data_IF_794702548642
#
_entry.id   IF_794702548642
#
_cell.length_a   1.000
_cell.length_b   1.000
_cell.length_c   1.000
_cell.angle_alpha   90.00
_cell.angle_beta   90.00
_cell.angle_gamma   90.00
#
_symmetry.space_group_name_H-M   'P 1'
#
loop_
_entity.id
_entity.type
_entity.pdbx_description
1 polymer ?
#
# COMPACT_ATOMS: atom_id res chain seq x y z
N UNK A 1 -5.64 14.76 29.16
CA UNK A 1 -4.87 13.23 29.10
C UNK A 1 -5.41 12.45 29.15
N UNK A 2 -6.69 12.09 30.33
CA UNK A 2 -6.97 11.09 30.61
C UNK A 2 -8.55 10.50 29.49
N UNK A 3 -9.02 11.00 28.64
CA UNK A 3 -10.05 11.11 27.73
C UNK A 3 -9.24 11.21 26.39
N UNK A 4 -8.00 11.14 26.14
CA UNK A 4 -7.12 11.34 25.23
C UNK A 4 -6.96 9.84 24.38
N UNK A 5 -6.34 9.40 23.23
CA UNK A 5 -6.08 8.53 22.60
C UNK A 5 -4.91 7.97 23.06
N UNK A 6 -4.31 8.93 22.75
CA UNK A 6 -2.55 8.99 22.33
C UNK A 6 -1.87 8.97 23.70
N UNK A 7 -2.47 9.48 25.05
CA UNK A 7 -2.12 9.10 26.30
C UNK A 7 -1.34 7.63 26.14
N UNK A 8 -0.34 8.29 26.86
CA UNK A 8 0.87 6.93 27.08
C UNK A 8 1.70 6.68 25.72
N UNK A 9 1.64 7.56 24.74
CA UNK A 9 1.97 7.78 23.56
C UNK A 9 2.75 9.19 22.68
N UNK A 10 2.03 9.98 23.65
CA UNK A 10 2.60 11.30 23.12
C UNK A 10 3.78 12.28 23.30
N UNK A 11 4.09 13.19 22.82
CA UNK A 11 5.77 13.25 22.48
C UNK A 11 5.63 14.51 23.64
N UNK A 12 3.96 15.27 23.57
CA UNK A 12 3.83 16.60 24.56
C UNK A 12 4.18 15.58 25.63
N UNK A 13 3.27 14.78 26.15
CA UNK A 13 3.42 14.52 27.48
C UNK A 13 4.72 13.92 28.13
N UNK A 14 5.69 13.24 27.27
CA UNK A 14 6.70 12.58 27.28
C UNK A 14 7.64 13.53 27.48
N UNK A 15 8.00 14.69 26.35
CA UNK A 15 8.95 15.76 26.35
C UNK A 15 8.52 16.36 27.17
N UNK A 16 7.01 17.00 28.12
CA UNK A 16 7.09 17.74 28.98
C UNK A 16 7.16 16.79 30.57
N UNK A 17 7.47 15.86 30.61
CA UNK A 17 7.71 15.17 31.97
C UNK A 17 9.28 15.30 31.78
N UNK A 18 9.76 14.99 30.38
CA UNK A 18 11.65 14.74 30.51
C UNK A 18 12.29 16.13 30.97
N UNK A 19 11.44 17.32 29.82
CA UNK A 19 12.29 18.37 29.40
C UNK A 19 11.57 20.14 30.11
N UNK A 20 10.10 19.35 30.60
CA UNK A 20 9.52 20.38 30.95
C UNK A 20 9.49 21.22 32.66
N UNK A 21 8.24 21.86 32.97
CA UNK A 21 8.70 22.55 34.13
C UNK A 21 7.32 21.55 34.71
N UNK A 22 7.22 20.85 36.30
CA UNK A 22 6.28 20.40 37.00
C UNK A 22 5.20 21.45 37.32
N UNK A 23 5.32 22.33 37.36
CA UNK A 23 3.71 23.16 37.76
C UNK A 23 3.79 24.25 36.40
N UNK A 24 1.69 24.30 36.47
CA UNK A 24 1.84 25.99 35.84
C UNK A 24 1.87 26.95 36.14
N UNK A 25 1.75 28.65 35.50
CA UNK A 25 2.11 29.44 35.55
C UNK A 25 0.47 30.18 35.05
N UNK A 26 0.11 29.38 34.01
CA UNK A 26 -1.12 29.39 33.39
C UNK A 26 -2.61 30.11 34.41
N UNK A 27 -2.92 30.75 34.74
CA UNK A 27 -4.40 30.86 35.43
C UNK A 27 -5.36 31.28 34.39
N UNK A 28 -5.22 31.78 33.32
CA UNK A 28 -6.51 32.73 32.16
C UNK A 28 -7.27 31.17 31.91
N UNK A 29 -8.14 31.77 30.89
CA UNK A 29 -9.37 30.90 29.96
C UNK A 29 -8.00 30.19 28.74
N UNK A 30 -8.42 29.04 28.97
CA UNK A 30 -7.62 28.76 27.58
C UNK A 30 -8.56 28.55 26.05
N UNK A 31 -8.41 28.48 25.14
CA UNK A 31 -8.91 29.07 23.79
C UNK A 31 -9.62 27.33 23.83
N UNK A 32 -10.90 27.59 23.13
CA UNK A 32 -11.28 26.16 22.50
C UNK A 32 -11.68 25.97 20.99
N UNK A 33 -11.21 25.18 20.67
CA UNK A 33 -11.20 25.09 18.95
C UNK A 33 -12.22 23.86 18.38
N UNK A 34 -13.13 24.33 17.92
CA UNK A 34 -14.47 23.55 16.83
C UNK A 34 -13.67 22.14 16.77
N UNK A 35 -14.39 21.17 16.49
CA UNK A 35 -13.54 20.18 16.15
C UNK A 35 -13.99 19.68 14.44
N UNK A 36 -13.45 19.30 13.02
CA UNK A 36 -13.76 19.51 12.11
C UNK A 36 -13.84 17.99 11.95
N UNK A 37 -14.98 17.99 10.90
CA UNK A 37 -15.00 16.83 10.25
C UNK A 37 -13.47 16.49 8.59
N UNK A 38 -13.33 15.39 9.28
CA UNK A 38 -11.82 14.84 8.29
C UNK A 38 -11.92 14.01 7.48
N UNK A 39 -13.52 13.28 7.56
CA UNK A 39 -13.30 11.96 7.06
C UNK A 39 -13.64 10.72 7.92
N UNK A 40 -13.39 9.52 7.81
CA UNK A 40 -14.18 8.38 8.10
C UNK A 40 -13.11 7.94 9.07
N UNK A 41 -11.59 7.90 8.55
CA UNK A 41 -10.43 7.26 9.25
C UNK A 41 -9.67 8.26 9.84
N UNK A 42 -9.58 9.85 10.15
CA UNK A 42 -9.44 10.51 10.84
C UNK A 42 -10.37 11.50 12.07
N UNK A 43 -10.15 10.98 13.00
CA UNK A 43 -10.96 11.94 14.37
C UNK A 43 -10.09 12.93 14.80
N UNK A 44 -10.55 14.15 14.84
CA UNK A 44 -9.99 15.46 15.43
C UNK A 44 -10.63 15.72 16.59
N UNK A 45 -9.69 16.43 17.31
CA UNK A 45 -9.66 16.96 18.62
C UNK A 45 -8.80 18.46 18.83
N UNK A 46 -9.37 19.37 17.62
CA UNK A 46 -8.14 20.48 17.65
C UNK A 46 -8.03 21.63 18.60
N UNK A 47 -9.08 21.44 19.65
CA UNK A 47 -8.63 22.14 20.84
C UNK A 47 -7.09 21.77 21.45
N UNK A 48 -6.91 20.18 21.20
CA UNK A 48 -5.32 19.65 21.62
C UNK A 48 -3.89 20.30 20.48
N UNK A 49 -4.51 20.36 19.82
CA UNK A 49 -3.00 20.54 18.34
C UNK A 49 -2.84 22.01 19.32
N UNK A 50 -1.17 21.37 18.47
CA UNK A 50 -0.49 22.60 18.89
C UNK A 50 0.19 23.33 17.89
N UNK A 51 -0.18 23.10 16.29
CA UNK A 51 0.19 24.05 15.33
C UNK A 51 1.36 23.62 14.62
N UNK A 52 1.91 22.60 14.77
CA UNK A 52 3.37 22.23 14.51
C UNK A 52 3.59 22.24 12.88
N UNK A 53 2.26 22.14 11.96
CA UNK A 53 1.99 22.12 10.81
C UNK A 53 2.43 20.82 9.90
N UNK A 54 2.66 19.89 11.18
CA UNK A 54 3.01 18.66 9.92
C UNK A 54 2.47 17.53 9.35
N UNK A 55 0.95 17.77 9.63
CA UNK A 55 0.05 17.27 8.51
C UNK A 55 -0.10 17.78 7.46
N UNK A 56 -0.64 19.27 7.76
CA UNK A 56 -0.43 20.18 6.62
C UNK A 56 0.96 19.83 5.76
N UNK A 57 1.91 19.70 6.08
CA UNK A 57 3.13 19.31 4.93
C UNK A 57 3.06 18.17 4.44
N UNK A 58 2.61 17.15 5.23
CA UNK A 58 2.76 15.35 4.83
C UNK A 58 1.77 15.50 4.30
N UNK A 59 0.56 15.91 4.38
CA UNK A 59 -0.34 15.73 2.99
C UNK A 59 -0.30 16.14 1.75
N UNK A 60 0.47 17.80 1.78
CA UNK A 60 0.88 18.55 0.09
C UNK A 60 2.17 17.76 0.09
N UNK A 61 3.29 17.51 0.78
CA UNK A 61 4.19 16.62 0.22
C UNK A 61 4.71 15.56 -0.24
N UNK A 62 4.00 14.86 1.07
CA UNK A 62 4.21 13.30 0.77
C UNK A 62 2.55 12.39 -0.01
N UNK A 63 1.48 12.93 0.53
CA UNK A 63 0.43 12.12 0.18
C UNK A 63 -0.01 12.79 -1.10
N UNK A 64 0.37 14.26 -1.78
CA UNK A 64 -0.06 15.29 -2.74
C UNK A 64 -1.33 15.58 -2.79
N UNK A 65 -2.24 16.04 -1.69
CA UNK A 65 -3.38 16.21 -1.56
C UNK A 65 -3.62 17.44 -1.07
N UNK A 66 -3.24 18.67 -1.18
CA UNK A 66 -3.79 19.69 -0.52
C UNK A 66 -5.01 20.35 0.08
N UNK A 67 -5.35 19.00 1.07
CA UNK A 67 -6.43 19.29 1.73
C UNK A 67 -6.82 19.70 2.98
N UNK A 68 -5.65 19.50 3.83
CA UNK A 68 -5.31 19.96 5.39
C UNK A 68 -4.70 21.60 4.88
N UNK A 69 -5.00 22.63 5.24
CA UNK A 69 -4.09 23.76 5.43
C UNK A 69 -4.11 24.73 6.83
N UNK A 70 -3.63 25.62 6.98
CA UNK A 70 -3.89 26.29 8.53
C UNK A 70 -4.54 27.85 8.15
N UNK A 71 -6.00 28.21 8.50
CA UNK A 71 -6.43 29.19 8.33
C UNK A 71 -6.67 30.09 9.45
N UNK A 72 -6.53 31.26 9.07
CA UNK A 72 -6.12 32.42 10.24
C UNK A 72 -5.14 32.88 10.85
N UNK A 73 -4.51 33.72 11.59
CA UNK A 73 -3.59 33.99 12.47
C UNK A 73 -3.71 34.21 13.82
N UNK A 74 -2.32 33.99 14.55
CA UNK A 74 -2.28 34.05 16.22
C UNK A 74 -3.03 32.80 16.76
N UNK A 75 -3.67 33.18 17.87
CA UNK A 75 -4.39 32.55 18.94
C UNK A 75 -5.34 31.64 18.05
N UNK A 76 -6.21 32.46 16.52
CA UNK A 76 -7.10 31.91 16.05
C UNK A 76 -6.56 31.07 15.05
N UNK A 77 -5.54 30.53 14.85
CA UNK A 77 -5.29 29.70 13.68
C UNK A 77 -5.44 28.44 14.19
N UNK A 78 -5.92 27.73 12.89
CA UNK A 78 -6.85 26.27 12.88
C UNK A 78 -6.37 25.51 11.87
N UNK A 79 -5.97 24.46 12.38
CA UNK A 79 -5.91 23.58 11.09
C UNK A 79 -7.20 23.09 10.71
N UNK A 80 -7.37 23.05 9.60
CA UNK A 80 -8.82 22.33 9.10
C UNK A 80 -8.67 21.69 7.68
N UNK A 81 -9.82 21.52 7.02
CA UNK A 81 -9.97 21.28 5.52
C UNK A 81 -10.11 22.06 4.71
N UNK A 82 -9.99 22.00 3.54
CA UNK A 82 -10.72 23.47 2.95
C UNK A 82 -12.23 22.82 2.66
N UNK A 83 -13.20 23.68 3.50
CA UNK A 83 -14.41 23.67 2.95
C UNK A 83 -15.19 22.30 3.71
N UNK A 84 -14.37 21.82 5.18
CA UNK A 84 -14.80 20.89 5.57
C UNK A 84 -15.12 19.38 4.43
N UNK A 85 -14.17 19.41 3.97
CA UNK A 85 -14.07 17.86 2.55
C UNK A 85 -13.54 16.78 3.50
N UNK A 86 -13.84 15.90 3.42
CA UNK A 86 -12.79 14.83 3.71
C UNK A 86 -11.09 14.63 3.00
N UNK A 87 -10.44 14.17 3.88
CA UNK A 87 -8.96 14.14 3.06
C UNK A 87 -8.85 12.76 2.15
N UNK A 88 -8.93 13.40 1.16
CA UNK A 88 -9.38 12.20 0.23
C UNK A 88 -7.58 11.50 -0.80
N UNK A 89 -6.94 10.57 0.40
CA UNK A 89 -6.26 9.98 -0.06
C UNK A 89 -6.10 8.71 0.47
N UNK A 90 -5.25 8.08 -0.03
CA UNK A 90 -4.87 6.54 0.18
C UNK A 90 -4.11 6.34 1.37
N UNK A 91 -3.12 7.85 1.81
CA UNK A 91 -2.33 7.65 2.92
C UNK A 91 -3.00 8.85 4.21
N UNK A 92 -3.75 9.28 4.38
CA UNK A 92 -4.39 9.70 4.97
C UNK A 92 -4.14 9.24 6.40
N UNK A 93 -3.84 8.44 6.67
CA UNK A 93 -4.05 7.48 7.97
C UNK A 93 -2.61 7.89 8.73
N UNK A 94 -1.81 8.44 7.72
CA UNK A 94 -0.63 8.36 8.32
C UNK A 94 -0.29 9.69 9.37
N UNK A 95 -1.10 10.66 8.68
CA UNK A 95 -1.25 11.95 9.55
C UNK A 95 -1.54 11.77 10.94
N UNK A 96 -2.44 10.78 11.14
CA UNK A 96 -2.64 10.63 13.08
C UNK A 96 -1.27 9.99 13.92
N UNK A 97 -0.24 9.24 12.60
CA UNK A 97 0.94 8.41 13.49
C UNK A 97 2.29 9.79 13.65
N UNK A 98 1.69 10.96 12.32
CA UNK A 98 2.65 11.50 12.06
C UNK A 98 2.23 12.70 13.41
N UNK A 99 1.22 13.27 13.97
CA UNK A 99 0.58 13.89 14.96
C UNK A 99 1.58 13.32 16.53
N UNK A 100 2.17 14.53 16.67
CA UNK A 100 2.83 14.10 18.68
C UNK A 100 2.01 14.39 19.25
N UNK A 101 0.87 14.97 19.12
CA UNK A 101 -0.19 15.60 19.90
C UNK A 101 -1.64 14.51 19.60
N UNK A 102 -2.34 14.04 20.53
CA UNK A 102 -3.92 13.50 20.19
C UNK A 102 -4.96 14.19 19.89
N UNK A 103 -4.30 15.55 18.88
CA UNK A 103 -5.43 16.35 18.07
C UNK A 103 -5.17 15.51 17.00
N UNK A 104 -4.99 14.22 16.03
CA UNK A 104 -5.28 13.81 14.81
C UNK A 104 -5.35 12.08 15.34
N UNK A 105 -6.55 11.29 15.61
CA UNK A 105 -6.37 10.37 16.46
C UNK A 105 -7.34 9.11 15.48
N UNK A 106 -6.81 7.96 15.05
CA UNK A 106 -7.83 7.14 14.33
C UNK A 106 -9.27 7.14 14.62
N UNK A 107 -9.96 7.26 14.00
CA UNK A 107 -11.80 7.36 14.21
C UNK A 107 -12.13 5.31 14.40
N UNK A 108 -11.38 4.71 13.98
CA UNK A 108 -12.01 3.35 14.02
C UNK A 108 -11.91 2.45 15.23
N UNK A 109 -10.97 2.63 15.38
CA UNK A 109 -10.07 2.36 16.50
C UNK A 109 -10.51 3.46 18.12
N UNK A 110 -10.81 4.22 18.13
CA UNK A 110 -11.16 5.39 19.36
C UNK A 110 -11.44 4.55 20.33
N UNK A 111 -10.89 4.91 21.29
CA UNK A 111 -11.08 4.45 22.68
C UNK A 111 -10.90 2.99 22.89
N UNK A 112 -11.09 2.28 22.27
CA UNK A 112 -11.08 0.48 22.35
C UNK A 112 -10.13 0.74 23.29
N UNK A 113 -8.60 0.77 23.32
CA UNK A 113 -7.67 0.44 24.18
C UNK A 113 -6.19 1.66 24.64
N UNK A 114 -5.31 1.15 25.65
CA UNK A 114 -4.61 1.99 25.72
C UNK A 114 -3.09 1.31 25.09
N UNK A 115 -2.22 2.35 24.78
CA UNK A 115 -0.98 1.39 23.91
C UNK A 115 -0.36 0.78 25.04
N UNK A 116 -0.17 0.75 26.15
CA UNK A 116 0.53 0.08 27.21
C UNK A 116 -0.48 -1.34 27.32
N UNK A 117 -1.56 -1.48 26.99
CA UNK A 117 -2.27 -2.79 26.93
C UNK A 117 -1.76 -3.92 26.23
N UNK A 118 -0.99 -3.18 24.96
CA UNK A 118 -1.28 -4.06 24.05
C UNK A 118 0.53 -4.45 23.55
N UNK A 119 0.61 -5.65 22.99
CA UNK A 119 1.63 -6.57 22.71
C UNK A 119 1.68 -6.39 21.30
N UNK A 120 2.84 -5.50 20.98
CA UNK A 120 3.74 -5.16 19.73
C UNK A 120 4.48 -6.67 19.18
N UNK A 121 4.25 -6.50 17.72
CA UNK A 121 4.37 -7.93 17.12
C UNK A 121 5.03 -7.36 15.72
N UNK A 122 6.08 -7.32 15.41
CA UNK A 122 6.33 -6.99 14.46
C UNK A 122 6.43 -7.90 13.28
N UNK A 123 6.01 -7.35 12.07
CA UNK A 123 5.40 -8.33 10.80
C UNK A 123 5.06 -7.70 9.80
N UNK A 124 4.93 -8.61 8.12
CA UNK A 124 4.94 -8.03 7.01
C UNK A 124 3.55 -7.93 6.57
N UNK A 125 3.26 -6.69 5.69
CA UNK A 125 1.69 -6.00 5.36
C UNK A 125 1.61 -7.20 4.04
N UNK A 126 0.28 -7.42 3.74
CA UNK A 126 0.09 -8.62 2.67
C UNK A 126 -1.13 -7.86 1.56
N UNK A 127 -1.38 -6.59 2.34
CA UNK A 127 -2.78 -5.83 1.30
C UNK A 127 -2.76 -5.35 0.06
N UNK A 128 -0.75 -5.28 -0.21
CA UNK A 128 -0.31 -5.04 -1.68
C UNK A 128 0.99 -5.62 -1.74
N UNK A 129 1.44 -5.97 -3.09
CA UNK A 129 2.69 -6.74 -3.05
C UNK A 129 4.20 -6.07 -2.89
N UNK A 130 4.11 -4.78 -2.19
CA UNK A 130 5.11 -4.04 -1.39
C UNK A 130 5.65 -4.68 -0.39
N UNK A 131 4.76 -5.34 0.28
CA UNK A 131 5.45 -6.17 1.81
C UNK A 131 5.64 -5.21 3.21
N UNK A 132 4.88 -3.55 2.87
CA UNK A 132 5.43 -2.67 4.30
C UNK A 132 5.58 -3.64 5.28
N UNK A 133 6.84 -3.21 5.85
CA UNK A 133 7.05 -3.03 7.28
C UNK A 133 6.01 -2.59 8.44
N UNK A 134 5.16 -3.46 8.86
CA UNK A 134 4.40 -3.26 10.14
C UNK A 134 4.52 -3.49 11.44
N UNK A 135 3.91 -2.95 12.48
CA UNK A 135 3.58 -3.55 13.77
C UNK A 135 2.31 -3.87 14.01
N UNK A 136 2.02 -4.72 13.93
CA UNK A 136 0.68 -5.58 14.90
C UNK A 136 0.27 -5.78 16.09
N UNK A 137 -0.32 -4.31 16.44
CA UNK A 137 -0.47 -3.98 18.29
C UNK A 137 -1.76 -5.03 18.47
N UNK A 138 -1.72 -5.82 19.21
CA UNK A 138 -3.05 -6.70 19.44
C UNK A 138 -3.33 -7.06 21.43
N UNK A 139 -4.11 -7.77 21.63
CA UNK A 139 -4.77 -7.13 23.45
C UNK A 139 -5.50 -8.77 23.48
N UNK A 140 -5.28 -9.14 23.77
CA UNK A 140 -5.20 -10.77 23.49
C UNK A 140 -5.58 -11.58 22.53
N UNK A 141 -6.34 -11.89 22.10
CA UNK A 141 -6.38 -12.90 20.38
C UNK A 141 -6.86 -11.84 19.47
N UNK A 142 -7.17 -10.52 19.65
CA UNK A 142 -7.32 -9.54 18.70
C UNK A 142 -6.68 -8.78 18.44
N UNK A 143 -6.37 -8.78 16.97
CA UNK A 143 -5.59 -7.18 16.48
C UNK A 143 -6.27 -6.21 16.97
N UNK A 144 -5.96 -4.70 17.38
CA UNK A 144 -6.33 -4.15 17.86
C UNK A 144 -5.67 -3.08 16.85
N UNK A 145 -4.70 -2.92 16.18
CA UNK A 145 -4.23 -1.39 15.61
C UNK A 145 -3.14 -2.14 14.71
N UNK A 146 -3.08 -1.63 13.04
CA UNK A 146 -2.05 -1.21 12.29
C UNK A 146 -1.18 -0.17 12.32
N UNK A 147 0.45 -0.58 12.47
CA UNK A 147 1.38 0.61 12.57
C UNK A 147 1.99 0.52 12.27
N UNK A 148 3.19 1.25 10.95
CA UNK A 148 4.25 1.32 10.10
C UNK A 148 5.18 0.91 11.13
N UNK A 149 6.25 0.34 10.94
CA UNK A 149 7.75 0.11 11.05
C UNK A 149 8.65 0.88 9.79
N UNK A 150 9.61 1.19 10.53
CA UNK A 150 10.87 1.81 9.56
C UNK A 150 11.21 0.44 9.11
N UNK A 151 11.36 1.23 7.67
CA UNK A 151 12.25 0.48 6.21
C UNK A 151 12.51 1.65 5.36
N UNK A 152 13.51 2.06 5.23
CA UNK A 152 14.16 2.55 4.31
C UNK A 152 13.78 1.77 2.76
N UNK A 153 14.07 0.80 3.14
CA UNK A 153 13.90 -0.16 1.57
C UNK A 153 12.76 0.07 0.61
N UNK A 154 11.63 -0.02 1.51
CA UNK A 154 10.66 -0.63 0.99
C UNK A 154 9.83 1.08 1.73
N UNK A 155 9.57 0.80 2.39
CA UNK A 155 7.93 1.81 2.94
C UNK A 155 8.36 3.24 3.75
N UNK A 156 9.73 3.30 4.06
CA UNK A 156 10.10 4.52 4.86
C UNK A 156 9.47 4.17 6.42
N UNK A 157 8.70 5.21 6.53
CA UNK A 157 7.88 5.03 7.65
C UNK A 157 6.06 5.59 7.44
N UNK A 158 5.81 4.72 6.51
CA UNK A 158 4.47 5.18 6.00
C UNK A 158 3.46 3.86 6.05
N UNK A 159 2.38 3.88 5.68
CA UNK A 159 1.28 3.13 5.49
C UNK A 159 0.57 3.01 4.57
N UNK A 160 -0.26 2.26 3.78
CA UNK A 160 -1.52 2.54 2.95
C UNK A 160 -2.38 2.45 4.02
N UNK A 161 -3.38 3.36 3.61
CA UNK A 161 -4.96 3.18 4.49
C UNK A 161 -5.57 1.81 4.39
N UNK A 162 -5.43 1.59 3.60
CA UNK A 162 -5.43 -0.05 3.35
C UNK A 162 -4.94 -0.93 4.12
N UNK A 163 -3.68 -1.02 4.54
CA UNK A 163 -3.18 -1.93 5.01
C UNK A 163 -3.16 -1.52 6.62
N UNK A 164 -3.66 -0.21 6.64
CA UNK A 164 -3.67 0.06 8.22
C UNK A 164 -5.01 -0.22 9.02
N UNK A 165 -5.88 -0.01 8.03
CA UNK A 165 -7.46 -0.51 8.59
C UNK A 165 -8.20 -1.68 7.90
N UNK A 166 -7.72 -2.51 7.93
CA UNK A 166 -7.83 -3.63 6.87
C UNK A 166 -8.57 -5.09 7.90
N UNK A 167 -7.80 -4.45 9.43
CA UNK A 167 -7.59 -5.28 10.54
C UNK A 167 -8.75 -5.50 11.23
N UNK A 168 -9.48 -4.69 10.78
CA UNK A 168 -11.18 -4.86 11.39
C UNK A 168 -11.96 -6.48 10.50
N UNK A 169 -11.64 -6.53 8.80
CA UNK A 169 -11.95 -7.73 8.54
C UNK A 169 -11.31 -8.81 9.61
N UNK A 170 -10.20 -8.80 9.84
CA UNK A 170 -9.74 -9.80 10.80
C UNK A 170 -10.86 -10.51 11.83
N UNK A 171 -11.63 -10.29 12.12
CA UNK A 171 -12.84 -10.65 13.53
C UNK A 171 -14.36 -10.76 12.40
N UNK A 172 -14.30 -10.06 11.34
CA UNK A 172 -15.25 -10.44 11.00
C UNK A 172 -15.59 -11.72 9.30
N UNK A 173 -16.20 -12.50 9.69
CA UNK A 173 -16.72 -13.19 8.37
C UNK A 173 -15.60 -14.13 8.03
N UNK A 174 -15.41 -14.72 9.26
CA UNK A 174 -13.86 -15.09 9.26
C UNK A 174 -14.83 -17.11 9.19
N UNK A 175 -13.66 -17.71 8.43
CA UNK A 175 -13.85 -19.47 8.33
C UNK A 175 -13.27 -19.92 9.47
N UNK A 176 -13.92 -20.46 10.86
CA UNK A 176 -13.65 -20.44 12.12
C UNK A 176 -13.90 -21.74 12.04
N UNK A 177 -14.04 -23.14 11.07
CA UNK A 177 -14.54 -24.32 11.07
C UNK A 177 -14.15 -24.63 9.44
N UNK A 178 -14.18 -26.12 9.06
CA UNK A 178 -14.69 -27.39 8.08
C UNK A 178 -16.10 -27.19 7.77
N UNK A 179 -16.61 -26.31 6.24
CA UNK A 179 -17.27 -27.27 5.71
C UNK A 179 -17.37 -27.88 4.68
N UNK A 180 -18.70 -28.92 4.64
CA UNK A 180 -19.00 -29.87 3.64
C UNK A 180 -20.17 -29.34 2.50
N UNK A 181 -20.15 -29.12 1.43
CA UNK A 181 -21.42 -28.98 0.89
C UNK A 181 -22.32 -30.47 0.34
N UNK A 182 -23.81 -30.54 0.89
CA UNK A 182 -24.62 -31.56 1.59
C UNK A 182 -25.67 -30.93 0.43
N UNK A 183 -26.96 -31.63 -0.04
CA UNK A 183 -27.97 -30.81 -0.81
C UNK A 183 -28.08 -29.15 -1.21
N UNK A 184 -26.92 -28.77 -1.58
CA UNK A 184 -26.62 -27.77 -1.95
C UNK A 184 -26.05 -26.49 -0.78
N UNK A 185 -26.76 -27.25 0.55
CA UNK A 185 -26.00 -26.21 1.70
C UNK A 185 -24.73 -26.45 1.95
N UNK A 186 -23.61 -25.74 2.70
CA UNK A 186 -22.76 -25.48 3.78
C UNK A 186 -23.16 -26.41 4.59
N UNK A 187 -22.85 -27.36 5.40
CA UNK A 187 -22.98 -27.79 7.07
C UNK A 187 -21.18 -28.01 7.83
N UNK A 188 -21.06 -27.30 8.80
CA UNK A 188 -19.97 -27.55 9.38
C UNK A 188 -19.96 -28.98 9.23
N UNK A 189 -18.40 -29.50 9.15
CA UNK A 189 -18.14 -30.69 9.21
C UNK A 189 -16.77 -30.88 10.36
N UNK A 190 -16.13 -32.29 10.60
CA UNK A 190 -15.12 -32.27 11.69
C UNK A 190 -13.75 -31.76 9.84
N UNK A 191 -12.33 -31.86 10.51
CA UNK A 191 -11.56 -32.13 9.78
C UNK A 191 -10.83 -33.60 8.87
N UNK A 192 -11.04 -34.30 9.83
CA UNK A 192 -11.06 -35.74 9.29
C UNK A 192 -12.17 -35.84 7.86
N UNK A 193 -13.58 -35.98 8.61
CA UNK A 193 -14.43 -35.77 7.11
C UNK A 193 -14.41 -34.93 6.07
N UNK A 194 -13.62 -33.57 6.30
CA UNK A 194 -13.12 -32.23 5.06
C UNK A 194 -12.59 -32.85 4.11
N UNK A 195 -11.22 -33.71 5.17
CA UNK A 195 -10.14 -34.01 3.93
C UNK A 195 -10.34 -35.27 3.24
N UNK A 196 -11.25 -36.58 3.89
CA UNK A 196 -11.35 -37.47 3.62
C UNK A 196 -12.26 -37.16 2.25
N UNK A 197 -13.45 -36.47 2.77
CA UNK A 197 -14.33 -36.13 1.70
C UNK A 197 -13.55 -35.31 0.23
N UNK A 198 -12.28 -34.87 0.33
CA UNK A 198 -11.30 -33.96 -0.80
C UNK A 198 -10.30 -35.10 -1.26
N UNK A 199 -9.80 -35.82 -0.29
CA UNK A 199 -9.15 -36.68 -0.96
C UNK A 199 -9.70 -38.04 -2.03
N UNK A 200 -10.80 -37.96 -1.34
CA UNK A 200 -11.81 -38.92 -2.27
C UNK A 200 -12.05 -38.49 -3.82
N UNK A 201 -12.63 -37.25 -3.48
CA UNK A 201 -12.97 -36.49 -5.23
C UNK A 201 -11.19 -36.18 -5.89
N UNK A 202 -10.42 -35.82 -4.80
CA UNK A 202 -9.02 -36.01 -5.81
C UNK A 202 -8.57 -37.40 -6.13
N UNK A 203 -8.57 -38.74 -5.67
CA UNK A 203 -8.39 -39.49 -6.15
C UNK A 203 -9.29 -39.98 -7.31
N UNK A 204 -10.89 -40.10 -7.33
CA UNK A 204 -11.78 -40.20 -8.44
C UNK A 204 -11.86 -39.27 -9.53
N UNK A 205 -10.77 -38.34 -9.59
CA UNK A 205 -10.77 -37.47 -10.78
C UNK A 205 -9.23 -38.00 -11.56
N UNK A 206 -8.83 -38.14 -12.59
CA UNK A 206 -7.56 -38.17 -13.61
C UNK A 206 -6.88 -37.06 -13.27
N UNK A 207 -5.67 -37.00 -13.29
CA UNK A 207 -4.67 -36.17 -13.37
C UNK A 207 -4.60 -34.41 -14.22
N UNK A 208 -5.01 -34.64 -14.82
CA UNK A 208 -5.21 -33.45 -16.05
C UNK A 208 -6.68 -32.86 -15.79
N UNK A 209 -7.43 -33.54 -14.66
CA UNK A 209 -8.91 -32.81 -14.45
C UNK A 209 -8.79 -31.89 -12.73
N UNK A 210 -8.04 -32.26 -12.20
CA UNK A 210 -7.41 -31.66 -11.19
C UNK A 210 -6.30 -30.32 -11.22
N UNK A 211 -6.63 -29.20 -10.49
CA UNK A 211 -5.95 -28.38 -10.53
C UNK A 211 -6.19 -27.70 -9.52
N UNK A 212 -5.01 -26.54 -9.18
CA UNK A 212 -4.72 -25.83 -8.03
C UNK A 212 -4.58 -24.25 -8.21
N UNK A 213 -5.49 -23.57 -7.39
CA UNK A 213 -5.19 -21.62 -7.73
C UNK A 213 -5.03 -21.39 -6.30
N UNK A 214 -3.57 -20.90 -6.71
CA UNK A 214 -3.54 -20.00 -5.33
C UNK A 214 -3.85 -18.59 -5.33
N UNK A 215 -4.50 -17.88 -3.69
CA UNK A 215 -4.95 -16.60 -3.30
C UNK A 215 -3.83 -15.55 -3.78
N UNK A 216 -4.07 -14.09 -3.79
CA UNK A 216 -3.25 -13.35 -3.61
C UNK A 216 -2.48 -13.11 -1.93
N UNK A 217 -3.36 -13.90 -0.58
CA UNK A 217 -2.85 -13.74 0.38
C UNK A 217 -1.99 -14.94 0.97
N UNK A 218 -1.82 -15.76 -0.07
CA UNK A 218 -0.75 -17.06 0.43
C UNK A 218 0.19 -16.85 0.71
N UNK A 219 0.98 -17.07 1.93
CA UNK A 219 2.37 -17.43 2.26
C UNK A 219 3.14 -18.68 1.20
N UNK A 220 4.50 -18.27 0.97
CA UNK A 220 5.15 -19.13 0.46
C UNK A 220 5.25 -20.50 0.42
N UNK A 221 5.34 -20.95 1.64
CA UNK A 221 5.21 -22.36 2.13
C UNK A 221 4.42 -22.99 1.96
N UNK A 222 2.77 -22.71 2.25
CA UNK A 222 1.42 -22.55 1.99
C UNK A 222 1.71 -22.84 0.69
N UNK A 223 2.03 -21.96 -0.64
CA UNK A 223 2.02 -22.25 -1.62
C UNK A 223 3.02 -23.59 -1.96
N UNK A 224 4.04 -23.32 -1.79
CA UNK A 224 5.32 -24.85 -2.11
C UNK A 224 4.75 -25.87 -1.56
N UNK A 225 3.74 -26.29 -0.28
CA UNK A 225 3.07 -27.27 -0.11
C UNK A 225 2.28 -28.03 -0.94
N UNK A 226 1.38 -26.94 -1.40
CA UNK A 226 0.51 -27.02 -2.51
C UNK A 226 1.04 -27.43 -3.94
N UNK A 227 1.49 -26.91 -4.20
CA UNK A 227 2.48 -26.91 -5.47
C UNK A 227 3.58 -28.67 -5.58
N UNK A 228 3.62 -28.95 -4.35
CA UNK A 228 4.37 -30.43 -4.17
C UNK A 228 3.16 -31.30 -4.11
N UNK A 229 2.30 -31.34 -3.10
CA UNK A 229 1.43 -32.51 -3.51
C UNK A 229 0.43 -32.15 -4.57
N UNK A 230 0.18 -31.26 -5.50
CA UNK A 230 -0.87 -31.37 -7.11
C UNK A 230 0.52 -32.10 -7.90
N UNK A 231 1.87 -32.07 -8.04
CA UNK A 231 3.02 -32.52 -8.92
C UNK A 231 3.22 -33.77 -8.41
N UNK A 232 2.66 -34.27 -7.02
CA UNK A 232 3.00 -35.73 -7.05
C UNK A 232 1.90 -36.78 -7.22
N UNK A 233 0.66 -36.04 -7.27
CA UNK A 233 -0.30 -36.41 -7.68
C UNK A 233 -0.33 -36.46 -9.43
N UNK A 234 0.60 -35.79 -10.22
CA UNK A 234 0.69 -35.84 -11.99
C UNK A 234 -0.12 -34.87 -12.09
N UNK A 235 -0.62 -33.45 -11.62
CA UNK A 235 -1.04 -32.56 -12.32
C UNK A 235 -0.24 -31.49 -12.89
N UNK A 236 -0.44 -30.88 -13.58
CA UNK A 236 0.48 -29.56 -14.14
C UNK A 236 -0.68 -28.87 -14.03
N UNK A 237 -1.60 -28.78 -13.55
CA UNK A 237 -2.99 -27.46 -13.43
C UNK A 237 -2.51 -27.16 -12.38
N UNK A 238 -1.55 -25.52 -12.02
CA UNK A 238 -1.17 -25.27 -11.04
C UNK A 238 -1.11 -23.44 -11.61
N UNK A 239 -1.57 -22.76 -10.78
CA UNK A 239 -1.73 -20.92 -11.21
C UNK A 239 -1.67 -20.47 -9.49
N UNK A 240 -1.09 -19.41 -9.52
CA UNK A 240 -1.08 -17.98 -8.76
C UNK A 240 -1.76 -16.77 -9.44
N UNK A 241 -1.87 -16.96 -10.50
CA UNK A 241 -2.28 -15.48 -11.40
C UNK A 241 -3.79 -15.48 -12.13
N UNK A 242 -4.49 -14.87 -10.89
CA UNK A 242 -6.12 -15.22 -10.75
C UNK A 242 -7.06 -14.17 -11.95
N UNK A 243 -5.97 -13.00 -12.32
CA UNK A 243 -6.18 -12.17 -13.27
C UNK A 243 -5.57 -12.92 -14.80
N UNK A 244 -4.68 -13.72 -15.29
CA UNK A 244 -4.17 -14.64 -16.15
C UNK A 244 -3.08 -13.75 -16.53
N UNK A 245 -2.60 -13.12 -15.85
CA UNK A 245 -1.15 -12.32 -16.10
C UNK A 245 -0.02 -13.16 -17.07
N UNK A 246 0.49 -12.37 -17.95
CA UNK A 246 1.15 -13.03 -19.25
C UNK A 246 2.75 -12.63 -18.25
N UNK A 247 3.13 -13.75 -17.12
CA UNK A 247 4.13 -13.80 -16.25
C UNK A 247 4.52 -15.38 -15.85
N UNK A 248 5.77 -15.38 -15.41
CA UNK A 248 5.99 -16.83 -15.16
C UNK A 248 7.02 -16.98 -15.62
N UNK A 249 8.13 -16.65 -16.75
CA UNK A 249 8.79 -17.24 -17.37
C UNK A 249 10.43 -17.97 -16.55
N UNK A 250 11.67 -18.56 -17.17
CA UNK A 250 12.31 -18.76 -16.39
C UNK A 250 13.23 -18.02 -15.77
N UNK A 251 13.55 -16.49 -15.57
CA UNK A 251 14.15 -15.69 -15.27
C UNK A 251 13.24 -14.38 -14.59
N UNK A 252 13.88 -14.75 -13.59
CA UNK A 252 13.17 -13.84 -11.98
C UNK A 252 12.99 -12.24 -12.43
N UNK A 253 14.28 -11.93 -13.36
CA UNK A 253 13.64 -9.82 -13.76
C UNK A 253 12.59 -9.75 -14.59
N UNK A 254 11.87 -11.07 -15.38
CA UNK A 254 10.47 -10.69 -16.03
C UNK A 254 9.49 -10.61 -15.20
N UNK A 255 9.31 -10.64 -13.71
CA UNK A 255 8.58 -10.37 -12.76
C UNK A 255 9.23 -9.47 -11.63
N UNK A 256 9.87 -8.98 -11.90
CA UNK A 256 10.16 -8.17 -10.14
C UNK A 256 10.46 -6.68 -10.02
N UNK A 257 10.25 -6.02 -9.53
CA UNK A 257 10.71 -4.92 -9.41
C UNK A 257 12.25 -4.31 -9.81
N UNK A 258 12.93 -4.61 -10.60
CA UNK A 258 14.30 -4.95 -10.52
C UNK A 258 15.14 -3.86 -10.22
N UNK A 259 14.73 -2.55 -10.00
CA UNK A 259 15.29 -0.98 -9.31
C UNK A 259 15.06 -1.22 -8.16
N UNK A 260 14.60 -2.20 -7.14
CA UNK A 260 14.01 -1.98 -6.09
C UNK A 260 13.60 -0.43 -6.04
N UNK A 261 12.68 -0.86 -4.58
CA UNK A 261 11.57 0.26 -4.29
C UNK A 261 12.34 1.76 -4.00
N UNK A 262 13.35 1.70 -3.35
CA UNK A 262 14.19 2.57 -2.64
C UNK A 262 14.92 2.82 -4.74
N UNK A 263 15.47 2.45 -5.19
CA UNK A 263 16.49 2.65 -6.24
C UNK A 263 15.32 3.58 -7.04
N UNK A 264 14.35 2.83 -7.45
CA UNK A 264 13.25 3.95 -8.47
C UNK A 264 13.81 5.64 -7.80
N UNK A 265 14.02 6.12 -6.87
CA UNK A 265 14.43 7.19 -6.47
C UNK A 265 16.11 7.97 -7.12
N UNK A 266 16.64 7.10 -7.68
CA UNK A 266 17.62 7.02 -8.32
C UNK A 266 17.37 7.08 -10.25
N UNK A 267 16.24 7.48 -10.14
CA UNK A 267 15.63 7.33 -12.23
C UNK A 267 15.49 8.82 -12.36
N UNK A 268 15.70 9.22 -13.14
CA UNK A 268 15.54 10.32 -13.83
C UNK A 268 14.42 10.80 -15.38
N UNK A 269 14.34 9.14 -15.71
CA UNK A 269 12.65 8.95 -16.61
C UNK A 269 11.84 8.14 -16.14
N UNK A 270 11.07 8.06 -15.74
CA UNK A 270 9.99 6.71 -15.73
C UNK A 270 8.45 6.87 -16.36
N UNK A 271 8.69 5.65 -17.24
CA UNK A 271 7.49 5.34 -17.92
C UNK A 271 6.85 4.18 -17.18
N UNK A 272 5.16 4.49 -17.25
CA UNK A 272 4.31 3.65 -16.36
C UNK A 272 3.24 3.21 -17.10
N UNK A 273 3.38 1.67 -17.38
CA UNK A 273 2.34 1.14 -18.25
C UNK A 273 1.44 0.56 -17.92
N UNK A 274 0.78 1.00 -18.32
CA UNK A 274 -0.53 0.00 -17.59
C UNK A 274 -0.86 0.01 -16.24
N UNK A 275 -0.21 0.93 -15.54
CA UNK A 275 -0.59 0.42 -13.91
C UNK A 275 -0.91 1.96 -13.59
N UNK A 276 -1.92 1.63 -12.52
CA UNK A 276 -2.27 3.01 -10.97
C UNK A 276 -1.10 2.80 -10.16
N UNK A 277 -0.11 2.91 -9.81
CA UNK A 277 0.59 2.63 -8.40
C UNK A 277 0.14 3.47 -7.73
N UNK A 278 -0.93 4.37 -7.78
CA UNK A 278 -1.70 5.30 -6.54
C UNK A 278 -2.31 4.34 -5.70
N UNK A 279 -3.29 3.67 -6.49
CA UNK A 279 -4.15 2.37 -6.16
C UNK A 279 -3.71 1.06 -5.90
N UNK A 280 -2.66 0.29 -6.77
CA UNK A 280 -2.15 -0.96 -6.73
C UNK A 280 -1.31 -0.40 -5.94
N UNK A 281 0.00 0.24 -5.60
CA UNK A 281 0.66 0.42 -4.44
C UNK A 281 1.31 1.55 -4.27
N UNK A 282 0.28 2.10 -3.36
CA UNK A 282 0.75 3.70 -2.75
C UNK A 282 1.72 4.32 -2.55
N UNK A 283 2.49 2.97 -1.53
CA UNK A 283 4.04 3.84 -1.27
C UNK A 283 4.74 3.58 -2.51
N UNK A 284 4.68 2.72 -3.81
CA UNK A 284 5.33 3.11 -4.25
C UNK A 284 5.44 4.63 -5.53
N UNK A 285 4.20 4.69 -5.69
CA UNK A 285 3.50 6.43 -6.13
C UNK A 285 4.02 7.83 -5.29
N UNK A 286 4.12 7.15 -3.37
CA UNK A 286 4.98 8.36 -2.57
C UNK A 286 6.23 8.44 -2.80
N UNK A 287 7.01 7.38 -3.47
CA UNK A 287 8.11 7.23 -3.74
C UNK A 287 8.55 8.26 -4.97
N UNK A 288 7.92 8.00 -6.17
CA UNK A 288 8.18 8.30 -7.24
C UNK A 288 7.13 10.07 -7.38
N UNK A 289 6.72 10.62 -6.32
CA UNK A 289 6.24 11.36 -5.74
C UNK A 289 7.36 12.58 -5.17
N UNK A 290 8.17 12.01 -4.57
CA UNK A 290 8.99 12.39 -3.45
C UNK A 290 10.69 12.83 -4.75
N UNK A 291 10.72 12.02 -5.58
CA UNK A 291 11.73 11.93 -6.81
C UNK A 291 11.25 13.30 -7.43
N UNK A 292 9.66 13.64 -8.08
CA UNK A 292 9.54 14.35 -8.77
C UNK A 292 9.53 15.90 -7.59
N UNK A 293 9.21 15.89 -6.50
CA UNK A 293 9.66 17.20 -5.77
C UNK A 293 11.03 17.61 -5.89
N UNK A 294 11.58 17.10 -5.67
CA UNK A 294 12.92 17.03 -6.00
C UNK A 294 13.49 17.44 -7.13
N UNK A 295 12.74 17.46 -8.30
CA UNK A 295 13.06 17.90 -9.31
C UNK A 295 14.16 16.92 -10.32
N UNK A 296 13.92 17.12 -11.83
CA UNK A 296 14.95 15.60 -12.57
C UNK A 296 14.22 14.91 -12.82
N UNK A 297 13.49 14.06 -12.54
CA UNK A 297 12.61 13.22 -13.21
C UNK A 297 11.45 13.65 -14.04
N UNK A 298 11.16 12.98 -15.50
CA UNK A 298 9.94 13.15 -16.13
C UNK A 298 9.31 11.96 -15.82
N UNK A 299 8.24 11.81 -16.16
CA UNK A 299 7.13 10.57 -15.80
C UNK A 299 6.40 10.62 -17.28
N UNK A 300 6.19 9.56 -17.89
CA UNK A 300 5.21 9.79 -18.94
C UNK A 300 4.08 8.21 -18.75
N UNK A 301 2.92 8.72 -18.89
CA UNK A 301 1.88 7.45 -18.39
C UNK A 301 1.23 6.65 -20.08
N UNK A 302 0.93 5.36 -20.08
CA UNK A 302 0.37 4.93 -21.06
C UNK A 302 -0.29 3.85 -20.31
N UNK A 303 -1.75 4.49 -20.42
CA UNK A 303 -2.58 3.69 -19.70
C UNK A 303 -4.02 4.78 -19.52
N UNK A 304 -4.83 4.10 -18.56
CA UNK A 304 -6.36 4.78 -17.92
C UNK A 304 -5.35 6.54 -17.10
N UNK A 305 -5.89 7.47 -17.46
CA UNK A 305 -5.56 8.83 -16.66
C UNK A 305 -6.30 8.79 -15.75
N UNK A 306 -5.40 8.59 -14.65
CA UNK A 306 -5.42 8.45 -13.37
C UNK A 306 -4.70 10.37 -12.69
N UNK A 307 -5.78 10.36 -11.41
CA UNK A 307 -4.62 11.40 -10.67
C UNK A 307 -3.81 10.18 -9.98
N UNK A 308 -2.44 10.64 -9.92
CA UNK A 308 -1.15 9.75 -9.61
C UNK A 308 -0.94 11.19 -8.36
N UNK A 309 -1.44 12.53 -8.00
CA UNK A 309 -0.98 13.34 -7.33
C UNK A 309 0.13 14.09 -7.46
N UNK A 310 1.16 14.05 -8.90
CA UNK A 310 2.01 14.77 -8.91
C UNK A 310 1.87 14.55 -10.59
N UNK A 311 2.56 15.62 -11.25
CA UNK A 311 2.43 15.88 -13.22
C UNK A 311 3.08 14.86 -14.09
N UNK A 312 2.43 14.26 -15.08
CA UNK A 312 3.05 13.29 -15.90
C UNK A 312 2.78 13.45 -17.39
N UNK A 313 3.06 13.32 -18.75
CA UNK A 313 2.65 13.44 -19.92
C UNK A 313 1.86 11.77 -20.28
N UNK A 314 0.71 12.37 -20.34
CA UNK A 314 0.13 11.38 -20.70
C UNK A 314 -0.02 11.34 -22.35
N UNK A 315 0.32 9.73 -22.46
CA UNK A 315 1.30 9.00 -23.96
C UNK A 315 0.20 8.27 -24.68
N UNK A 316 -0.45 7.88 -24.15
CA UNK A 316 -1.82 7.18 -24.93
C UNK A 316 -2.54 6.17 -23.78
N UNK A 317 -3.96 5.70 -24.37
CA UNK A 317 -4.61 4.95 -23.86
C UNK A 317 -4.50 3.14 -23.60
N UNK A 318 -3.61 2.67 -24.48
CA UNK A 318 -3.65 1.37 -24.43
C UNK A 318 -2.16 0.99 -25.57
N UNK A 319 -2.40 -0.39 -25.78
CA UNK A 319 -1.17 -0.99 -25.72
C UNK A 319 -0.72 -0.90 -27.18
N UNK A 320 -1.68 0.10 -28.47
CA UNK A 320 -1.12 0.45 -29.75
C UNK A 320 -0.08 1.42 -29.45
N UNK A 321 -0.47 2.38 -28.66
CA UNK A 321 0.81 3.34 -28.59
C UNK A 321 2.18 2.82 -28.23
N UNK A 322 2.26 1.72 -27.98
CA UNK A 322 3.48 0.54 -27.67
C UNK A 322 4.08 0.81 -28.95
N UNK A 323 3.64 0.53 -29.92
CA UNK A 323 4.17 -0.39 -31.21
C UNK A 323 4.46 1.35 -31.84
N UNK A 324 3.77 2.51 -31.54
CA UNK A 324 4.57 3.89 -32.43
C UNK A 324 4.14 4.78 -30.82
N UNK A 325 5.38 4.35 -29.83
CA UNK A 325 5.62 5.54 -29.39
C UNK A 325 5.79 7.26 -29.83
N UNK A 326 5.00 8.16 -29.13
CA UNK A 326 5.75 9.36 -29.50
C UNK A 326 6.68 10.03 -29.31
N UNK A 327 7.15 10.72 -30.42
CA UNK A 327 8.87 10.89 -30.53
C UNK A 327 9.05 11.06 -28.91
N UNK A 328 8.42 12.30 -28.33
CA UNK A 328 8.63 13.18 -27.06
C UNK A 328 8.86 11.59 -25.84
N UNK A 329 8.71 10.86 -26.39
CA UNK A 329 8.29 9.60 -25.29
C UNK A 329 9.57 8.69 -25.47
N UNK A 330 9.88 8.62 -26.42
CA UNK A 330 11.15 7.90 -26.57
C UNK A 330 12.52 8.85 -26.51
N UNK A 331 12.29 9.91 -27.03
CA UNK A 331 13.52 11.01 -26.56
C UNK A 331 14.11 11.50 -25.11
N UNK A 332 12.81 11.36 -24.19
CA UNK A 332 12.98 11.36 -22.37
C UNK A 332 13.75 10.15 -21.72
N UNK A 333 13.07 8.62 -22.67
CA UNK A 333 13.96 7.53 -22.03
C UNK A 333 15.34 7.91 -22.71
N UNK A 334 15.59 8.23 -23.83
CA UNK A 334 16.82 8.10 -24.96
C UNK A 334 17.86 8.67 -23.96
N UNK A 335 17.15 9.45 -23.32
CA UNK A 335 18.16 11.04 -23.12
C UNK A 335 18.81 10.59 -21.71
N UNK A 336 17.79 9.73 -20.64
CA UNK A 336 18.14 9.50 -19.20
C UNK A 336 19.17 8.89 -18.90
N UNK A 337 19.84 9.23 -18.20
CA UNK A 337 21.12 8.32 -17.06
C UNK A 337 20.46 6.83 -16.75
N UNK A 338 19.44 6.67 -16.63
CA UNK A 338 18.54 5.92 -15.26
C UNK A 338 16.88 5.73 -15.77
N UNK A 339 16.80 5.56 -16.86
CA UNK A 339 15.55 5.43 -17.31
C UNK A 339 14.94 3.94 -16.86
N UNK A 340 13.37 3.96 -16.57
CA UNK A 340 12.77 3.23 -15.63
C UNK A 340 11.53 2.92 -16.56
N UNK A 341 11.34 1.75 -16.52
CA UNK A 341 9.45 1.28 -17.02
C UNK A 341 8.91 0.60 -16.13
N UNK A 342 7.81 0.59 -15.61
CA UNK A 342 6.79 0.42 -14.30
C UNK A 342 6.02 -0.20 -15.53
N UNK A 343 5.73 -1.93 -15.48
CA UNK A 343 4.98 -2.39 -15.85
C UNK A 343 3.84 -3.06 -14.97
N UNK A 344 2.39 -2.65 -15.18
CA UNK A 344 1.24 -2.89 -14.33
C UNK A 344 0.82 -4.63 -14.88
N UNK A 345 0.10 -4.74 -14.13
CA UNK A 345 -1.05 -5.96 -14.37
C UNK A 345 -1.75 -5.70 -15.12
N UNK A 346 -2.38 -4.22 -15.62
CA UNK A 346 -3.57 -4.10 -16.60
C UNK A 346 -2.51 -3.76 -17.87
N UNK A 347 -1.14 -3.84 -18.21
CA UNK A 347 -0.97 -3.92 -19.55
C UNK A 347 -0.55 -5.18 -19.54
N UNK A 348 -0.15 -6.38 -18.46
CA UNK A 348 -0.37 -7.85 -18.94
C UNK A 348 -1.24 -9.13 -18.88
N UNK A 349 -2.44 -8.74 -18.54
CA UNK A 349 -3.84 -9.41 -18.63
C UNK A 349 -4.11 -9.16 -19.89
N UNK A 350 -4.75 -10.77 -20.37
CA UNK A 350 -5.76 -10.68 -21.30
C UNK A 350 -4.54 -11.29 -22.41
N UNK A 351 -5.27 -11.51 -23.74
CA UNK A 351 -4.70 -12.32 -24.87
C UNK A 351 -3.81 -11.53 -25.68
N UNK A 352 -3.43 -9.99 -25.38
CA UNK A 352 -2.61 -9.35 -25.91
C UNK A 352 -0.97 -8.99 -24.74
N UNK A 353 -1.57 -9.37 -23.23
CA UNK A 353 -0.77 -9.27 -22.40
C UNK A 353 1.01 -10.23 -22.98
N UNK A 354 1.04 -10.83 -23.56
CA UNK A 354 2.31 -11.23 -24.21
C UNK A 354 3.06 -10.44 -25.23
N UNK A 355 2.23 -9.99 -26.17
CA UNK A 355 2.88 -9.20 -27.27
C UNK A 355 3.03 -7.71 -26.46
N UNK A 356 2.25 -7.39 -25.35
CA UNK A 356 2.68 -5.96 -24.40
C UNK A 356 4.23 -6.12 -24.22
N UNK A 357 4.28 -7.48 -23.48
CA UNK A 357 5.80 -7.71 -22.64
C UNK A 357 6.54 -7.64 -23.46
N UNK A 358 6.41 -8.16 -24.48
CA UNK A 358 7.71 -8.42 -25.54
C UNK A 358 8.04 -7.00 -26.13
N UNK A 359 6.78 -6.01 -26.23
CA UNK A 359 7.37 -4.90 -27.00
C UNK A 359 7.80 -3.89 -26.31
N UNK A 360 7.80 -3.94 -24.37
CA UNK A 360 8.01 -3.50 -23.71
C UNK A 360 9.73 -3.54 -22.90
N UNK A 361 10.05 -4.75 -23.55
CA UNK A 361 11.40 -5.53 -23.67
C UNK A 361 12.39 -5.21 -24.90
N UNK A 362 11.38 -5.47 -25.90
CA UNK A 362 11.74 -4.27 -26.78
C UNK A 362 12.50 -2.73 -26.50
N UNK A 363 11.85 -2.01 -26.47
CA UNK A 363 11.64 -0.82 -26.03
C UNK A 363 12.71 -0.93 -24.57
N UNK A 364 12.78 -1.16 -23.87
CA UNK A 364 13.51 -1.42 -22.71
C UNK A 364 15.10 -1.67 -23.45
N UNK A 365 15.58 -2.50 -24.02
CA UNK A 365 16.64 -2.74 -25.10
C UNK A 365 17.24 -1.32 -25.66
N UNK A 366 16.18 -0.95 -26.45
CA UNK A 366 16.34 0.30 -27.22
C UNK A 366 16.99 1.69 -26.22
N UNK A 367 16.50 1.70 -25.42
CA UNK A 367 16.47 3.00 -24.64
C UNK A 367 17.58 2.81 -23.37
N UNK A 368 18.44 1.63 -23.41
CA UNK A 368 19.25 1.48 -22.44
C UNK A 368 18.31 1.41 -20.77
N UNK A 369 17.22 0.74 -20.68
CA UNK A 369 16.78 0.99 -19.57
C UNK A 369 17.56 -0.10 -18.75
N UNK A 370 18.57 -1.02 -18.93
CA UNK A 370 19.93 -2.01 -18.35
C UNK A 370 20.65 -1.38 -18.69
N UNK A 371 21.58 -1.36 -18.17
CA UNK A 371 22.75 -0.86 -17.94
C UNK A 371 24.04 -0.16 -17.16
N UNK A 372 25.59 -0.56 -17.25
CA UNK A 372 25.95 -0.46 -16.25
C UNK A 372 25.77 -0.25 -14.41
N UNK A 373 25.03 -1.40 -14.25
CA UNK A 373 24.41 -2.08 -13.22
C UNK A 373 23.14 -1.67 -12.18
N UNK A 374 23.03 -0.66 -13.26
CA UNK A 374 21.16 -0.18 -13.41
C UNK A 374 20.23 -1.12 -14.21
N UNK A 375 19.31 -1.59 -13.58
CA UNK A 375 17.94 -2.34 -13.95
C UNK A 375 16.78 -1.59 -13.85
N UNK A 376 16.47 -0.89 -14.72
CA UNK A 376 15.03 -0.13 -14.36
C UNK A 376 13.75 -0.83 -14.97
N UNK A 377 13.95 -2.35 -15.77
CA UNK A 377 12.63 -2.64 -16.55
C UNK A 377 12.16 -3.31 -14.91
N UNK A 378 10.45 -2.60 -14.69
CA UNK A 378 10.06 -2.94 -13.56
C UNK A 378 8.40 -3.51 -13.66
N UNK A 379 8.55 -4.67 -13.16
CA UNK A 379 6.76 -5.44 -13.12
C UNK A 379 6.09 -5.10 -11.79
N UNK A 380 5.23 -4.34 -11.93
CA UNK A 380 4.42 -3.94 -10.58
C UNK A 380 3.20 -5.44 -10.41
N UNK A 381 3.15 -5.75 -9.36
CA UNK A 381 2.21 -6.55 -9.04
C UNK A 381 0.99 -6.13 -8.20
#
# INVERSE_FOLDING_TARGET
CPICDQGGECDLQDQAVGYGRDGSRYGENKRAVEEKNMGPTVKTFMTRCIQCTRCVRFITEVAGVPDIGMISRGESAEITTYLEKNIDSELSGNVNDLCPVGALTHRPWQYHYRPWELKKTETIDVMDALGSNIRADSRGAEVMRVLPRVNEGINEEWLSDKSRYAVDGLQTRRLDRPWVRENGKLRPASWDEALSVVADKIKAAPADRIGAIAGDLQDAESMKALLDLFRSLGSANTDCRQDGAALGGEAREGWLFNSGLQGIENADAILIVGANPRTEAPLLNARIRKTWLKGGVEVGVIGPQADLTYDYAWLGAGSKTLGKLPKAATDFLTKAERPAIIVGAGALTGETGPAVLNALGALAKKVGVVKDGWNGFNVLH
#
